data_IF_840504175715
#
_entry.id   IF_840504175715
#
_cell.length_a   1.000
_cell.length_b   1.000
_cell.length_c   1.000
_cell.angle_alpha   90.00
_cell.angle_beta   90.00
_cell.angle_gamma   90.00
#
_symmetry.space_group_name_H-M   'P 1'
#
loop_
_entity.id
_entity.type
_entity.pdbx_description
1 polymer ?
#
# COMPACT_ATOMS: atom_id res chain seq x y z
N UNK A 1 -37.27 15.42 6.67
CA UNK A 1 -36.96 16.54 6.58
C UNK A 1 -35.61 17.10 5.30
N UNK A 2 -35.68 17.88 4.10
CA UNK A 2 -34.36 17.75 3.79
C UNK A 2 -33.75 19.15 3.98
N UNK A 3 -32.72 19.15 4.31
CA UNK A 3 -32.08 20.16 4.73
C UNK A 3 -31.41 20.92 3.50
N UNK A 4 -32.23 21.35 2.96
CA UNK A 4 -31.90 22.55 1.88
C UNK A 4 -31.60 23.54 2.40
N UNK A 5 -30.30 24.42 2.81
CA UNK A 5 -29.86 25.52 3.48
C UNK A 5 -28.16 25.46 4.15
N UNK A 6 -27.50 24.32 3.72
CA UNK A 6 -26.36 24.63 4.39
C UNK A 6 -25.10 25.18 3.19
N UNK A 7 -25.70 25.47 2.18
CA UNK A 7 -25.01 25.63 0.99
C UNK A 7 -25.68 27.06 -0.11
N UNK A 8 -25.13 27.90 0.62
CA UNK A 8 -25.55 29.50 -0.53
C UNK A 8 -24.54 29.14 -1.84
N UNK A 9 -25.36 29.32 -2.85
CA UNK A 9 -25.19 29.42 -3.83
C UNK A 9 -23.66 30.66 -4.31
N UNK A 10 -22.41 30.35 -3.78
CA UNK A 10 -21.86 31.58 -3.26
C UNK A 10 -20.76 31.29 -4.65
N UNK A 11 -21.45 32.29 -5.76
CA UNK A 11 -20.93 32.47 -7.06
C UNK A 11 -19.98 34.20 -6.41
N UNK A 12 -18.50 33.76 -6.48
CA UNK A 12 -17.60 34.34 -6.10
C UNK A 12 -17.39 35.30 -7.52
N UNK A 13 -17.67 35.07 -8.48
CA UNK A 13 -17.24 35.75 -9.44
C UNK A 13 -18.44 36.05 -9.99
N UNK A 14 -19.95 36.08 -9.54
CA UNK A 14 -20.99 36.90 -9.45
C UNK A 14 -21.18 38.37 -9.91
N UNK A 15 -22.12 39.01 -10.09
CA UNK A 15 -22.22 40.90 -10.11
C UNK A 15 -21.82 41.17 -8.32
N UNK A 16 -20.90 40.85 -7.78
CA UNK A 16 -20.35 41.46 -6.48
C UNK A 16 -19.53 42.47 -6.42
N UNK A 17 -20.13 43.88 -5.75
CA UNK A 17 -18.81 45.16 -5.99
C UNK A 17 -17.40 44.97 -6.26
N UNK A 18 -16.83 45.32 -6.96
CA UNK A 18 -14.72 45.25 -7.35
C UNK A 18 -14.61 45.31 -5.57
N UNK A 19 -14.61 46.08 -5.11
CA UNK A 19 -14.22 46.29 -3.30
C UNK A 19 -14.23 45.07 -2.59
N UNK A 20 -15.40 44.01 -2.90
CA UNK A 20 -15.35 43.04 -2.01
C UNK A 20 -15.18 41.60 -2.51
N UNK A 21 -14.64 42.03 -4.11
CA UNK A 21 -14.20 41.00 -4.83
C UNK A 21 -12.70 40.56 -4.10
N UNK A 22 -12.13 39.19 -3.35
CA UNK A 22 -10.76 38.92 -2.73
C UNK A 22 -10.02 39.11 -3.87
N UNK A 23 -8.54 39.00 -4.24
CA UNK A 23 -7.74 38.99 -4.80
C UNK A 23 -7.72 37.61 -5.05
N UNK A 24 -8.22 36.83 -6.21
CA UNK A 24 -7.56 35.27 -6.63
C UNK A 24 -6.09 34.49 -5.97
N UNK A 25 -6.78 34.21 -5.07
CA UNK A 25 -5.67 33.36 -4.14
C UNK A 25 -5.75 33.19 -2.47
N UNK A 26 -6.43 34.57 -2.17
CA UNK A 26 -6.87 34.94 -1.03
C UNK A 26 -7.33 34.31 -0.07
N UNK A 27 -8.19 32.90 -0.79
CA UNK A 27 -9.49 32.50 -0.12
C UNK A 27 -9.25 31.05 -0.31
N UNK A 28 -8.05 31.08 -1.46
CA UNK A 28 -7.67 29.56 -1.44
C UNK A 28 -7.17 28.70 -0.28
N UNK A 29 -7.85 27.39 0.32
CA UNK A 29 -6.81 26.80 1.80
C UNK A 29 -5.42 26.32 1.79
N UNK A 30 -4.81 27.10 2.03
CA UNK A 30 -3.63 26.97 2.23
C UNK A 30 -3.11 25.43 3.22
N UNK A 31 -4.20 25.66 3.64
CA UNK A 31 -3.09 23.81 4.32
C UNK A 31 -3.74 22.59 3.60
N UNK A 32 -4.79 22.86 2.50
CA UNK A 32 -5.54 21.70 1.95
C UNK A 32 -4.71 21.06 0.75
N UNK A 33 -4.24 19.99 0.72
CA UNK A 33 -3.76 18.85 0.09
C UNK A 33 -4.19 19.31 -1.76
N UNK A 34 -3.46 19.61 -2.71
CA UNK A 34 -3.75 19.72 -3.86
C UNK A 34 -4.39 18.58 -4.38
N UNK A 35 -5.39 18.50 -5.61
CA UNK A 35 -5.95 17.17 -5.51
C UNK A 35 -5.10 16.45 -6.21
N UNK A 36 -4.03 16.66 -6.89
CA UNK A 36 -3.01 15.80 -7.10
C UNK A 36 -2.03 14.61 -6.03
N UNK A 37 -1.86 15.61 -4.93
CA UNK A 37 -1.18 15.19 -3.51
C UNK A 37 -2.63 13.82 -3.32
N UNK A 38 -3.38 14.02 -3.38
CA UNK A 38 -4.12 12.97 -2.69
C UNK A 38 -4.48 11.88 -3.72
N UNK A 39 -4.33 12.05 -5.06
CA UNK A 39 -4.33 11.12 -5.98
C UNK A 39 -2.52 9.94 -6.01
N UNK A 40 -1.51 10.65 -5.44
CA UNK A 40 -0.43 10.30 -5.30
C UNK A 40 -0.50 9.38 -3.60
N UNK A 41 -0.93 9.59 -2.77
CA UNK A 41 -0.73 9.23 -0.92
C UNK A 41 -1.36 7.84 -1.80
N UNK A 42 -2.34 7.59 -2.48
CA UNK A 42 -3.78 7.02 -2.70
C UNK A 42 -2.79 5.15 -3.22
N UNK A 43 -1.83 5.78 -4.14
CA UNK A 43 -0.60 5.02 -4.68
C UNK A 43 0.84 5.10 -3.84
N UNK A 44 1.40 5.31 -3.10
CA UNK A 44 1.86 5.43 -1.76
C UNK A 44 1.58 4.30 -1.07
N UNK A 45 0.63 4.34 -0.02
CA UNK A 45 0.11 3.97 0.79
C UNK A 45 -0.13 2.33 0.34
N UNK A 46 -0.80 1.95 -0.88
CA UNK A 46 -0.38 1.11 -0.99
C UNK A 46 1.01 -0.10 -1.69
N UNK A 47 2.01 1.00 -2.28
CA UNK A 47 3.47 0.48 -1.91
C UNK A 47 4.33 0.53 -1.46
N UNK A 48 3.99 1.10 0.16
CA UNK A 48 3.98 0.74 1.34
C UNK A 48 3.78 -0.44 1.97
N UNK A 49 2.44 -0.92 1.71
CA UNK A 49 1.57 -1.72 3.09
C UNK A 49 2.73 -3.19 2.08
N UNK A 50 2.28 -3.16 0.90
CA UNK A 50 2.97 -4.10 -0.19
C UNK A 50 4.17 -4.62 0.04
N UNK A 51 5.54 -3.52 0.32
CA UNK A 51 6.82 -3.59 0.39
C UNK A 51 7.07 -4.01 1.99
N UNK A 52 6.22 -3.57 3.38
CA UNK A 52 5.81 -3.98 4.45
C UNK A 52 5.72 -5.43 4.42
N UNK A 53 4.57 -6.08 3.96
CA UNK A 53 4.40 -7.27 3.91
C UNK A 53 5.01 -7.73 3.12
N UNK A 54 5.68 -7.56 2.02
CA UNK A 54 6.86 -8.63 1.44
C UNK A 54 8.35 -8.65 2.60
N UNK A 55 8.74 -7.78 3.30
CA UNK A 55 9.43 -7.39 4.00
C UNK A 55 9.53 -8.42 5.31
N UNK A 56 8.23 -8.47 5.87
CA UNK A 56 8.00 -9.33 6.81
C UNK A 56 8.07 -10.85 6.77
N UNK A 57 7.25 -11.18 5.33
CA UNK A 57 7.15 -12.64 4.67
C UNK A 57 8.59 -12.79 4.57
N UNK A 58 9.40 -12.06 3.53
CA UNK A 58 10.90 -12.46 3.38
C UNK A 58 11.66 -12.96 4.75
N UNK A 59 11.75 -12.00 6.21
CA UNK A 59 12.20 -11.87 6.91
C UNK A 59 12.04 -13.19 7.47
N UNK A 60 10.59 -13.68 7.99
CA UNK A 60 10.22 -14.83 8.72
C UNK A 60 10.55 -15.81 7.75
N UNK A 61 10.74 -16.04 6.84
CA UNK A 61 10.87 -17.20 5.69
C UNK A 61 12.79 -16.89 6.08
N UNK A 62 13.19 -16.33 5.96
CA UNK A 62 14.66 -16.28 6.25
C UNK A 62 15.38 -16.92 7.41
N UNK A 63 14.79 -16.37 8.48
CA UNK A 63 14.63 -17.03 9.73
C UNK A 63 14.36 -18.02 10.00
N UNK A 64 13.43 -19.07 9.55
CA UNK A 64 13.04 -20.38 9.10
C UNK A 64 14.13 -21.10 8.42
N UNK A 65 14.22 -20.60 7.52
CA UNK A 65 15.56 -21.07 7.05
C UNK A 65 16.64 -21.35 7.43
N UNK A 66 17.01 -20.41 8.31
CA UNK A 66 18.53 -20.27 8.99
C UNK A 66 18.38 -21.20 10.39
N UNK A 67 16.44 -21.39 10.90
CA UNK A 67 16.80 -22.82 11.72
C UNK A 67 16.33 -23.34 11.08
N UNK A 68 15.87 -23.98 10.32
CA UNK A 68 15.47 -25.35 9.55
C UNK A 68 16.37 -25.87 9.18
N UNK A 69 17.01 -24.97 8.03
CA UNK A 69 18.40 -25.60 7.22
C UNK A 69 17.34 -25.96 5.91
N UNK A 70 16.05 -26.30 5.77
CA UNK A 70 15.01 -26.51 4.96
C UNK A 70 14.52 -24.71 3.74
N UNK A 71 14.26 -25.05 3.01
CA UNK A 71 13.98 -24.40 2.02
C UNK A 71 11.99 -24.09 2.50
N UNK A 72 11.48 -24.78 3.64
CA UNK A 72 9.96 -25.04 4.33
C UNK A 72 9.03 -25.48 3.08
N UNK A 73 9.89 -25.67 1.46
CA UNK A 73 8.86 -26.88 0.71
C UNK A 73 8.50 -28.28 0.79
N UNK A 74 9.54 -28.55 1.61
CA UNK A 74 10.01 -29.86 1.56
C UNK A 74 11.25 -30.68 0.93
N UNK A 75 11.73 -29.19 -0.25
CA UNK A 75 13.05 -29.35 -0.86
C UNK A 75 14.18 -28.88 0.58
N UNK A 76 14.72 -30.37 0.78
CA UNK A 76 15.66 -30.27 1.89
C UNK A 76 16.21 -31.28 1.72
N UNK A 77 17.80 -31.64 1.88
CA UNK A 77 18.76 -32.34 1.61
C UNK A 77 18.25 -33.72 1.74
N UNK A 78 17.71 -33.92 2.92
CA UNK A 78 17.15 -35.07 3.36
C UNK A 78 15.95 -35.67 3.16
N UNK A 79 15.04 -34.65 2.49
CA UNK A 79 13.13 -34.93 2.68
C UNK A 79 12.95 -35.06 1.19
N UNK A 80 14.25 -34.21 0.15
CA UNK A 80 13.31 -33.99 -1.57
C UNK A 80 13.74 -35.95 -1.86
N UNK A 81 12.15 -35.41 -2.85
CA UNK A 81 12.30 -37.07 -3.51
C UNK A 81 13.73 -37.55 -4.76
N UNK A 82 14.46 -36.07 -4.31
CA UNK A 82 16.03 -36.79 -4.88
C UNK A 82 17.01 -36.68 -3.75
N UNK A 83 16.50 -37.16 -2.73
CA UNK A 83 17.27 -37.19 -1.78
C UNK A 83 18.37 -38.45 -1.33
N UNK A 84 19.65 -38.56 -1.50
CA UNK A 84 20.22 -40.07 -1.41
C UNK A 84 19.62 -41.45 -0.70
N UNK A 85 19.63 -41.07 0.26
CA UNK A 85 18.46 -41.78 1.33
C UNK A 85 16.95 -42.63 0.67
N UNK A 86 16.20 -41.77 -0.12
CA UNK A 86 15.25 -42.09 -0.82
C UNK A 86 15.22 -42.79 -2.18
N UNK A 87 16.86 -42.36 -3.10
CA UNK A 87 16.40 -43.13 -4.28
C UNK A 87 17.08 -44.25 -3.68
N UNK A 88 17.95 -44.53 -2.62
CA UNK A 88 18.57 -45.75 -2.12
C UNK A 88 17.20 -46.79 -1.78
N UNK A 89 16.15 -46.00 -0.53
CA UNK A 89 15.60 -46.73 -0.87
C UNK A 89 14.08 -47.41 -1.63
N UNK A 90 14.05 -46.44 -3.14
CA UNK A 90 13.27 -47.13 -3.79
C UNK A 90 13.94 -48.08 -4.46
N UNK A 91 15.26 -48.23 -4.44
CA UNK A 91 16.24 -49.13 -5.23
C UNK A 91 16.06 -50.61 -4.42
N UNK A 92 15.72 -50.71 -3.52
CA UNK A 92 15.72 -51.46 -2.53
C UNK A 92 14.24 -52.31 -2.41
N UNK A 93 13.21 -51.69 -2.57
CA UNK A 93 11.66 -51.59 -2.78
C UNK A 93 11.49 -52.46 -3.56
#
# INVERSE_FOLDING_TARGET
>A
MRLRAAFSDLNLNGSTPPRVQPRLGEWGPELVPSTGQKRRMRIWVGLVLLGAMLALFGLGWYVYHAMTGSWGFGIDEKSGFLAPAALVASLLS
#
